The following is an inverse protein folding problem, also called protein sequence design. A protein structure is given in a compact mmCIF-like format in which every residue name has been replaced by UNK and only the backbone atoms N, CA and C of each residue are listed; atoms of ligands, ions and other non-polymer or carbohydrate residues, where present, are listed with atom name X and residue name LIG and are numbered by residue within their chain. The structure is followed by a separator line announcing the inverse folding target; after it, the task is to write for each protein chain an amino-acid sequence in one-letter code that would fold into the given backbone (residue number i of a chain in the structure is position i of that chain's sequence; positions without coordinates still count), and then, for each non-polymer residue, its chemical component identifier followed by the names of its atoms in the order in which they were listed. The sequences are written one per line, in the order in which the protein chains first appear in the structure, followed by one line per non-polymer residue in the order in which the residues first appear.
data_IF_452692611320
#
_entry.id   IF_452692611320
#
_cell.length_a   1.000
_cell.length_b   1.000
_cell.length_c   1.000
_cell.angle_alpha   90.00
_cell.angle_beta   90.00
_cell.angle_gamma   90.00
#
_symmetry.space_group_name_H-M   'P 1'
#
loop_
_entity.id
_entity.type
_entity.pdbx_description
1 polymer ?
#
# COMPACT_ATOMS: atom_id res chain seq x y z
N UNK A 1 41.80 14.54 -1.86
CA UNK A 1 42.61 13.67 -2.65
C UNK A 1 41.40 14.00 -3.95
N UNK A 2 41.92 13.99 -5.04
CA UNK A 2 41.64 14.04 -6.33
C UNK A 2 40.37 13.00 -6.86
N UNK A 3 39.45 12.73 -6.84
CA UNK A 3 38.31 11.72 -7.70
C UNK A 3 39.32 11.70 -8.82
N UNK A 4 39.19 10.16 -9.35
CA UNK A 4 39.69 9.74 -10.77
C UNK A 4 38.48 10.00 -11.07
N UNK A 5 37.44 10.54 -11.16
CA UNK A 5 36.33 10.63 -12.01
C UNK A 5 35.97 12.15 -11.86
N UNK A 6 35.36 12.34 -13.52
CA UNK A 6 34.88 13.53 -13.29
C UNK A 6 33.38 14.18 -12.16
N UNK A 7 33.30 15.05 -11.83
CA UNK A 7 32.43 15.94 -11.20
C UNK A 7 31.23 15.37 -11.17
N UNK A 8 30.38 15.16 -12.83
CA UNK A 8 29.28 14.55 -12.94
C UNK A 8 29.14 13.37 -12.49
N UNK A 9 30.11 12.32 -12.76
CA UNK A 9 30.01 11.16 -12.63
C UNK A 9 30.15 10.75 -11.01
N UNK A 10 30.67 11.49 -10.43
CA UNK A 10 30.92 11.37 -9.18
C UNK A 10 29.73 11.45 -8.36
N UNK A 11 29.00 13.14 -9.00
CA UNK A 11 27.42 13.12 -8.39
C UNK A 11 26.79 12.17 -8.60
N UNK A 12 26.63 11.66 -9.78
CA UNK A 12 25.40 10.11 -10.40
C UNK A 12 25.81 8.83 -9.32
N UNK A 13 27.40 9.02 -9.16
CA UNK A 13 27.54 7.95 -8.00
C UNK A 13 26.63 7.98 -7.02
N UNK A 14 27.23 8.95 -5.95
CA UNK A 14 26.48 9.84 -5.08
C UNK A 14 24.82 9.42 -4.83
N UNK A 15 23.96 9.67 -5.82
CA UNK A 15 22.82 9.49 -5.76
C UNK A 15 22.50 8.52 -6.01
N UNK A 16 23.00 7.60 -6.51
CA UNK A 16 22.65 6.00 -7.22
C UNK A 16 23.07 5.32 -5.46
N UNK A 17 23.90 5.96 -4.62
CA UNK A 17 24.22 5.28 -3.53
C UNK A 17 22.99 5.73 -2.33
N UNK A 18 22.32 6.65 -2.69
CA UNK A 18 20.95 6.92 -1.42
C UNK A 18 20.32 6.26 -1.45
N UNK A 19 19.97 4.90 -2.87
CA UNK A 19 18.91 4.34 -3.05
C UNK A 19 19.16 3.14 -1.87
N UNK A 20 17.58 2.69 -1.04
CA UNK A 20 18.15 1.83 -0.29
C UNK A 20 18.56 0.70 -1.16
N UNK A 21 19.88 -0.55 -0.35
CA UNK A 21 20.06 -1.51 -0.93
C UNK A 21 20.95 -1.47 -2.14
N UNK A 22 21.55 0.16 -2.56
CA UNK A 22 22.16 0.31 -3.43
C UNK A 22 24.17 0.19 -2.83
N UNK A 23 24.79 -0.63 -2.44
CA UNK A 23 26.18 -0.01 -1.87
C UNK A 23 26.89 0.46 -2.88
N UNK A 24 28.48 1.04 -2.42
CA UNK A 24 29.49 1.83 -3.37
C UNK A 24 29.43 1.18 -4.82
N UNK A 25 29.83 -0.13 -4.57
CA UNK A 25 30.46 -0.52 -5.64
C UNK A 25 29.06 -1.20 -6.87
N UNK A 26 27.54 -0.96 -6.22
CA UNK A 26 26.34 -1.04 -7.49
C UNK A 26 26.01 0.66 -7.77
N UNK A 27 26.39 1.31 -7.06
CA UNK A 27 25.86 2.42 -7.19
C UNK A 27 27.63 2.88 -8.31
N UNK A 28 28.38 2.77 -8.38
CA UNK A 28 29.66 2.83 -9.29
C UNK A 28 29.02 1.97 -10.66
N UNK A 29 28.85 0.94 -10.43
CA UNK A 29 28.32 0.06 -11.56
C UNK A 29 27.25 0.49 -12.44
N UNK A 30 26.11 1.09 -12.08
CA UNK A 30 25.02 1.48 -12.39
C UNK A 30 25.12 3.21 -13.04
N UNK A 31 26.38 3.75 -12.16
CA UNK A 31 26.57 5.26 -13.09
C UNK A 31 27.53 4.64 -14.57
N UNK A 32 28.19 3.65 -14.45
CA UNK A 32 29.24 3.75 -15.92
C UNK A 32 28.16 2.99 -16.82
N UNK A 33 27.02 2.40 -16.28
CA UNK A 33 26.01 1.72 -17.31
C UNK A 33 25.06 2.85 -18.14
N UNK A 34 24.82 3.94 -17.36
CA UNK A 34 23.98 4.82 -17.68
C UNK A 34 25.27 5.40 -18.80
N UNK A 35 26.33 6.02 -18.31
CA UNK A 35 27.17 6.39 -19.29
C UNK A 35 27.52 6.34 -20.21
N UNK A 36 27.54 4.45 -20.29
CA UNK A 36 27.76 3.56 -21.80
C UNK A 36 25.86 4.02 -22.17
N UNK A 37 25.38 4.16 -21.85
CA UNK A 37 23.93 3.95 -22.30
C UNK A 37 23.97 4.83 -23.31
N UNK A 38 22.91 4.62 -24.24
CA UNK A 38 22.71 5.76 -25.37
C UNK A 38 22.00 6.90 -24.68
N UNK A 39 22.09 8.19 -25.18
CA UNK A 39 21.58 9.55 -24.75
C UNK A 39 19.95 9.24 -24.31
N UNK A 40 19.08 9.11 -24.93
CA UNK A 40 18.04 8.78 -25.22
C UNK A 40 17.65 7.71 -24.33
N UNK A 41 17.92 6.89 -23.96
CA UNK A 41 18.27 5.89 -22.35
C UNK A 41 18.15 6.33 -21.55
N UNK A 42 19.16 6.86 -21.56
CA UNK A 42 19.11 8.27 -20.07
C UNK A 42 18.82 8.93 -19.70
N UNK A 43 18.24 10.11 -20.71
CA UNK A 43 17.31 10.83 -20.48
C UNK A 43 16.08 9.99 -20.32
N UNK A 44 15.52 9.08 -21.06
CA UNK A 44 13.74 8.23 -20.55
C UNK A 44 14.00 8.19 -18.83
N UNK A 45 15.12 7.28 -18.37
CA UNK A 45 15.43 7.23 -17.34
C UNK A 45 14.91 8.56 -16.25
N UNK A 46 15.92 9.48 -16.71
CA UNK A 46 15.94 11.14 -15.67
C UNK A 46 13.99 11.12 -15.76
N UNK A 47 13.31 11.37 -17.24
CA UNK A 47 11.68 11.81 -17.08
C UNK A 47 11.20 10.98 -16.05
N UNK A 48 11.55 9.15 -16.29
CA UNK A 48 10.34 9.03 -15.84
C UNK A 48 10.72 9.20 -14.11
N UNK A 49 11.76 9.31 -13.43
CA UNK A 49 12.60 9.38 -12.20
C UNK A 49 11.55 10.95 -12.36
N UNK A 50 11.24 11.59 -13.03
CA UNK A 50 11.19 13.06 -12.35
C UNK A 50 9.49 13.28 -12.37
N UNK A 51 8.88 12.28 -13.75
CA UNK A 51 7.46 12.20 -14.19
C UNK A 51 6.36 11.58 -12.65
N UNK A 52 7.42 10.64 -12.24
CA UNK A 52 7.15 9.93 -10.48
C UNK A 52 6.99 11.23 -9.63
N UNK A 53 7.82 12.22 -9.47
CA UNK A 53 7.93 13.12 -8.34
C UNK A 53 6.82 14.16 -8.50
N UNK A 54 6.64 14.35 -10.45
CA UNK A 54 5.76 16.02 -10.44
C UNK A 54 4.31 15.59 -11.05
N UNK A 55 4.21 14.24 -11.52
CA UNK A 55 2.47 13.38 -11.74
C UNK A 55 1.72 12.82 -10.73
N UNK A 56 2.53 11.93 -9.86
CA UNK A 56 1.79 11.28 -9.07
C UNK A 56 1.54 11.79 -7.71
N UNK A 57 0.26 11.84 -7.22
CA UNK A 57 -0.39 12.80 -6.11
C UNK A 57 -1.10 11.51 -5.45
N UNK A 58 -2.07 11.85 -4.52
CA UNK A 58 -2.83 10.93 -3.71
C UNK A 58 -4.05 11.14 -4.84
N UNK A 59 -4.94 10.27 -4.77
CA UNK A 59 -6.61 10.30 -5.29
C UNK A 59 -7.61 10.86 -4.41
N UNK A 60 -8.46 12.02 -4.43
CA UNK A 60 -8.94 13.14 -3.49
C UNK A 60 -10.51 12.14 -2.99
N UNK A 61 -10.75 10.91 -3.14
CA UNK A 61 -11.70 9.97 -2.72
C UNK A 61 -11.36 8.42 -2.02
N UNK A 62 -9.65 8.01 -2.52
CA UNK A 62 -9.18 6.53 -2.08
C UNK A 62 -8.22 6.63 -1.70
N UNK A 63 -7.15 8.18 -1.15
CA UNK A 63 -5.71 8.24 -0.77
C UNK A 63 -4.98 7.28 -1.81
N UNK A 64 -5.27 6.86 -2.86
CA UNK A 64 -4.43 6.09 -3.41
C UNK A 64 -3.86 6.47 -4.45
N UNK A 65 -2.55 6.45 -4.91
CA UNK A 65 -1.52 7.06 -6.11
C UNK A 65 -2.91 7.45 -7.15
N UNK A 66 -2.84 7.95 -8.08
CA UNK A 66 -3.11 8.46 -8.89
C UNK A 66 -1.76 10.02 -10.17
N UNK A 67 -2.08 9.77 -11.00
CA UNK A 67 -1.80 10.84 -12.04
C UNK A 67 -3.04 11.87 -12.19
N UNK A 68 -4.62 11.47 -11.99
CA UNK A 68 -5.65 12.31 -11.41
C UNK A 68 -6.45 12.48 -10.62
N UNK A 69 -6.96 13.70 -10.04
CA UNK A 69 -7.54 13.93 -9.20
C UNK A 69 -8.33 12.81 -8.47
N UNK A 70 -8.77 12.04 -9.57
CA UNK A 70 -9.81 10.77 -9.11
C UNK A 70 -9.11 9.88 -9.63
N UNK A 71 -8.50 8.54 -9.16
CA UNK A 71 -7.91 7.45 -9.56
C UNK A 71 -8.87 6.20 -10.72
N UNK A 72 -8.07 5.55 -11.75
CA UNK A 72 -9.09 4.63 -12.47
C UNK A 72 -9.86 4.15 -11.40
N UNK A 73 -9.83 3.84 -10.56
CA UNK A 73 -10.46 2.77 -9.52
C UNK A 73 -11.21 3.40 -8.58
N UNK A 74 -11.40 4.48 -8.60
CA UNK A 74 -12.63 5.35 -8.30
C UNK A 74 -13.37 5.81 -9.27
N UNK A 75 -13.18 6.06 -10.06
CA UNK A 75 -13.82 6.60 -11.49
C UNK A 75 -14.15 5.39 -12.47
N UNK A 76 -13.60 4.09 -12.12
CA UNK A 76 -15.05 2.39 -12.73
C UNK A 76 -16.16 2.94 -12.10
N UNK A 77 -16.77 2.87 -12.98
CA UNK A 77 -18.88 2.81 -12.89
C UNK A 77 -18.92 1.25 -12.51
N UNK A 78 -18.26 0.13 -12.78
CA UNK A 78 -18.41 -1.07 -12.98
C UNK A 78 -17.91 -1.78 -11.32
N UNK A 79 -17.66 -1.18 -10.61
CA UNK A 79 -17.37 -1.45 -9.02
C UNK A 79 -18.32 -0.90 -8.31
N UNK A 80 -18.79 -1.86 -7.33
CA UNK A 80 -19.65 -1.84 -6.29
C UNK A 80 -19.06 -0.42 -5.21
N UNK A 81 -19.79 0.21 -5.58
CA UNK A 81 -19.63 1.65 -4.44
C UNK A 81 -19.95 1.74 -3.08
N UNK A 82 -21.13 0.54 -2.85
CA UNK A 82 -20.99 0.12 -1.69
C UNK A 82 -20.74 -0.23 -0.60
N UNK A 83 -19.49 -1.38 -1.44
CA UNK A 83 -18.35 -1.98 -0.85
C UNK A 83 -16.72 -1.13 -0.74
N UNK A 84 -16.33 -0.94 0.41
CA UNK A 84 -15.12 -0.29 0.84
C UNK A 84 -14.11 -1.10 1.22
N UNK A 85 -12.78 -1.49 0.81
CA UNK A 85 -11.68 -2.31 1.31
C UNK A 85 -11.17 -1.08 2.17
N UNK A 86 -10.29 -1.11 3.10
CA UNK A 86 -9.16 -0.52 3.66
C UNK A 86 -7.90 -1.37 3.67
N UNK A 87 -6.94 -0.70 3.47
CA UNK A 87 -5.89 -1.09 3.67
C UNK A 87 -4.73 0.28 3.71
N UNK A 88 -4.03 -0.49 4.04
CA UNK A 88 -2.40 0.36 5.01
C UNK A 88 -1.92 1.28 3.83
N UNK A 89 -1.17 0.56 3.44
CA UNK A 89 -0.48 1.42 2.19
C UNK A 89 -0.95 0.92 0.18
N UNK A 90 -0.74 2.08 -0.46
CA UNK A 90 -0.72 1.72 -1.64
C UNK A 90 -0.60 0.52 -2.51
N UNK A 91 0.57 0.10 -2.11
CA UNK A 91 0.79 -1.35 -2.57
C UNK A 91 0.37 -2.65 -2.17
N UNK A 92 -0.41 -2.37 -1.34
CA UNK A 92 -1.96 -3.34 -0.54
C UNK A 92 -3.10 -3.34 -1.98
N UNK A 93 -3.24 -2.15 -2.43
CA UNK A 93 -4.12 -1.86 -3.52
C UNK A 93 -3.48 -2.68 -4.46
N UNK A 94 -2.55 -2.64 -5.05
CA UNK A 94 -1.98 -3.61 -6.18
C UNK A 94 -1.89 -5.29 -5.78
N UNK A 95 -1.41 -5.39 -5.01
CA UNK A 95 -1.63 -6.46 -4.19
C UNK A 95 -2.96 -6.98 -4.29
N UNK A 96 -3.90 -6.73 -4.06
CA UNK A 96 -5.19 -7.11 -3.87
C UNK A 96 -5.74 -7.24 -5.37
N UNK A 97 -5.79 -6.17 -6.06
CA UNK A 97 -6.08 -5.64 -7.21
C UNK A 97 -5.67 -6.75 -8.80
N UNK A 98 -4.08 -7.42 -8.48
CA UNK A 98 -3.76 -8.69 -9.33
C UNK A 98 -4.33 -10.07 -8.98
N UNK A 99 -5.34 -10.00 -7.98
CA UNK A 99 -5.82 -11.21 -7.74
C UNK A 99 -7.18 -11.75 -8.54
N UNK A 100 -7.17 -10.18 -9.56
CA UNK A 100 -8.72 -10.22 -10.26
C UNK A 100 -10.29 -9.92 -9.81
N UNK A 101 -10.35 -10.95 -8.20
CA UNK A 101 -11.24 -11.01 -7.86
C UNK A 101 -12.13 -9.40 -6.81
N UNK A 102 -11.38 -8.69 -7.15
CA UNK A 102 -11.82 -7.38 -6.11
C UNK A 102 -13.09 -6.15 -7.30
N UNK A 103 -13.78 -6.50 -6.82
CA UNK A 103 -14.73 -5.59 -7.40
C UNK A 103 -15.59 -4.05 -6.80
N UNK A 104 -14.86 -3.77 -5.01
CA UNK A 104 -14.86 -2.51 -4.02
C UNK A 104 -14.15 -1.68 -5.02
N UNK A 105 -14.46 -0.56 -3.95
CA UNK A 105 -13.64 0.89 -3.82
C UNK A 105 -12.73 0.57 -3.06
N UNK A 106 -11.20 1.46 -2.71
CA UNK A 106 -10.82 1.15 -1.67
C UNK A 106 -10.42 2.44 -1.04
N UNK A 107 -10.05 2.42 0.11
CA UNK A 107 -9.46 3.57 1.21
C UNK A 107 -8.00 3.04 1.39
N UNK A 108 -7.16 4.13 1.21
CA UNK A 108 -5.86 3.74 1.94
C UNK A 108 -5.33 4.96 3.05
N UNK A 109 -5.15 4.45 4.05
CA UNK A 109 -4.98 4.97 5.25
C UNK A 109 -3.60 5.62 5.28
N UNK A 110 -2.58 5.54 4.45
CA UNK A 110 -1.48 5.59 5.06
C UNK A 110 -0.65 5.37 6.15
N UNK A 111 -1.03 4.09 6.34
CA UNK A 111 -0.27 3.53 7.83
C UNK A 111 -1.31 2.73 8.39
N UNK A 112 -0.47 2.43 10.03
CA UNK A 112 -1.31 1.88 10.67
C UNK A 112 -1.13 3.03 11.79
N UNK A 113 -1.94 2.63 13.37
CA UNK A 113 -1.65 3.45 14.66
C UNK A 113 -0.29 2.77 14.97
N UNK A 114 0.22 3.32 15.43
CA UNK A 114 1.94 3.02 15.97
C UNK A 114 2.48 4.19 16.94
N UNK A 115 1.50 4.38 18.09
CA UNK A 115 2.04 5.80 19.30
C UNK A 115 3.67 5.30 19.94
N UNK A 116 4.23 4.12 19.19
CA UNK A 116 5.51 3.93 19.84
C UNK A 116 6.47 4.53 18.99
N UNK A 117 6.02 4.58 17.68
CA UNK A 117 6.80 5.13 16.28
C UNK A 117 6.27 6.29 15.90
N UNK A 118 5.54 7.16 16.91
CA UNK A 118 4.83 8.52 16.62
C UNK A 118 3.77 8.79 15.55
N UNK A 119 3.00 7.48 15.55
CA UNK A 119 1.82 7.79 13.98
C UNK A 119 0.65 7.19 15.15
N UNK A 120 -0.09 8.94 14.98
CA UNK A 120 -1.49 8.67 15.79
C UNK A 120 -2.17 8.63 14.79
N UNK A 121 -3.73 8.66 14.92
CA UNK A 121 -4.65 8.37 14.44
C UNK A 121 -5.01 9.97 13.11
N UNK A 122 -4.62 10.72 13.85
CA UNK A 122 -4.79 11.90 12.92
C UNK A 122 -3.78 12.12 11.79
N UNK A 123 -2.35 11.18 11.70
CA UNK A 123 -1.18 11.44 11.17
C UNK A 123 -2.06 10.32 9.36
N UNK A 124 -3.05 9.42 9.99
CA UNK A 124 -3.98 8.72 8.98
C UNK A 124 -5.33 9.39 8.45
N UNK A 125 -5.36 9.25 6.98
CA UNK A 125 -7.03 9.23 6.82
C UNK A 125 -8.21 8.65 7.10
N UNK A 126 -8.04 8.01 8.26
CA UNK A 126 -9.48 7.29 8.97
C UNK A 126 -9.91 9.00 8.90
N UNK A 127 -10.24 9.58 9.25
CA UNK A 127 -11.27 10.76 9.76
C UNK A 127 -12.07 10.83 7.84
N UNK A 128 -11.44 11.32 7.05
CA UNK A 128 -11.79 10.91 5.91
C UNK A 128 -12.61 9.67 5.20
N UNK A 129 -11.83 8.33 6.10
CA UNK A 129 -12.76 7.22 5.94
C UNK A 129 -13.84 7.66 6.41
N UNK A 130 -14.12 7.91 7.57
CA UNK A 130 -15.02 7.89 8.72
C UNK A 130 -16.60 8.94 8.06
N UNK A 131 -15.89 10.31 7.63
CA UNK A 131 -16.76 11.13 6.65
C UNK A 131 -17.40 10.19 5.21
N UNK A 132 -16.23 9.89 4.68
CA UNK A 132 -17.06 9.07 3.35
C UNK A 132 -18.16 7.64 3.64
N UNK A 133 -17.70 7.17 4.91
CA UNK A 133 -18.94 6.03 5.09
C UNK A 133 -19.93 7.15 5.67
N UNK A 134 -20.12 7.63 6.50
CA UNK A 134 -21.23 8.44 7.25
C UNK A 134 -21.84 9.55 6.05
N UNK A 135 -21.44 9.77 4.71
CA UNK A 135 -22.25 10.61 3.99
C UNK A 135 -22.55 9.78 2.37
N UNK A 136 -21.98 8.19 2.69
CA UNK A 136 -22.06 7.53 1.45
C UNK A 136 -23.19 6.66 1.73
N UNK A 137 -23.81 5.60 0.49
CA UNK A 137 -24.10 4.87 1.06
C UNK A 137 -23.36 3.37 0.64
N UNK A 138 -22.76 3.55 1.81
CA UNK A 138 -21.68 2.25 2.28
C UNK A 138 -22.10 0.96 3.27
N UNK A 139 -22.23 0.37 2.82
CA UNK A 139 -22.98 -1.01 3.21
C UNK A 139 -21.88 -1.72 4.12
N UNK A 140 -20.48 -1.75 2.91
CA UNK A 140 -19.66 -2.69 4.06
C UNK A 140 -18.32 -2.53 4.11
N UNK A 141 -17.62 -2.00 5.25
CA UNK A 141 -16.08 -1.87 5.35
C UNK A 141 -15.36 -3.41 5.27
N UNK A 142 -14.41 -3.44 4.13
CA UNK A 142 -13.74 -5.04 3.98
C UNK A 142 -11.77 -4.19 4.75
N UNK A 143 -11.59 -4.17 6.06
CA UNK A 143 -10.35 -4.31 6.81
C UNK A 143 -9.38 -5.00 6.08
N UNK A 144 -8.67 -4.82 5.46
CA UNK A 144 -7.56 -5.16 5.07
C UNK A 144 -6.47 -5.05 5.42
N UNK A 145 -5.93 -4.63 6.66
CA UNK A 145 -4.83 -3.87 7.65
C UNK A 145 -3.98 -4.95 7.32
N UNK A 146 -2.80 -5.43 7.40
CA UNK A 146 -2.22 -6.48 8.26
C UNK A 146 -2.38 -7.02 9.27
N UNK A 147 -2.09 -8.21 9.35
CA UNK A 147 -2.73 -9.24 10.02
C UNK A 147 -1.56 -8.92 11.39
N UNK A 148 -1.49 -8.31 11.97
CA UNK A 148 -0.26 -8.44 12.87
C UNK A 148 -1.31 -7.09 14.28
N UNK A 149 -0.60 -6.73 15.25
CA UNK A 149 -0.86 -6.19 16.54
C UNK A 149 -1.49 -4.66 15.72
N UNK A 150 -0.75 -3.88 15.33
CA UNK A 150 -1.00 -2.97 14.83
C UNK A 150 -2.48 -2.58 13.64
N UNK A 151 -1.91 -3.52 12.95
CA UNK A 151 -3.08 -3.02 12.03
C UNK A 151 -4.49 -4.05 12.80
N UNK A 152 -4.44 -4.96 13.51
CA UNK A 152 -5.39 -5.10 14.19
C UNK A 152 -5.76 -4.17 15.32
N UNK A 153 -5.04 -3.44 16.06
CA UNK A 153 -5.93 -2.40 16.70
C UNK A 153 -6.09 -1.00 15.92
N UNK A 154 -5.43 -1.21 14.38
CA UNK A 154 -5.96 0.21 14.18
C UNK A 154 -7.62 -0.17 13.49
N UNK A 155 -8.08 -1.59 12.86
CA UNK A 155 -8.49 -2.20 12.74
C UNK A 155 -10.12 -1.99 13.71
N UNK A 156 -10.14 -2.21 14.84
CA UNK A 156 -10.53 -1.67 15.82
C UNK A 156 -10.78 -0.57 16.53
N UNK A 157 -9.94 0.32 16.40
CA UNK A 157 -10.42 1.94 16.40
C UNK A 157 -11.41 2.27 15.10
N UNK A 158 -11.06 2.04 13.57
CA UNK A 158 -11.86 2.74 13.26
C UNK A 158 -13.32 2.09 13.30
N UNK A 159 -13.73 0.48 13.50
CA UNK A 159 -14.54 -0.23 13.73
C UNK A 159 -15.43 0.48 15.14
N UNK A 160 -14.58 1.29 16.38
CA UNK A 160 -15.22 1.92 17.20
C UNK A 160 -15.85 3.01 17.05
N UNK A 161 -15.01 4.22 16.13
CA UNK A 161 -15.72 5.27 15.18
C UNK A 161 -17.42 4.58 14.53
N UNK A 162 -17.22 4.06 13.70
CA UNK A 162 -18.35 3.68 12.92
C UNK A 162 -19.06 3.02 13.62
N UNK A 163 -19.28 2.23 14.97
CA UNK A 163 -20.45 1.57 15.69
C UNK A 163 -21.87 2.00 15.49
N UNK A 164 -22.28 3.13 15.43
CA UNK A 164 -23.22 3.73 15.31
C UNK A 164 -24.03 3.88 13.73
N UNK A 165 -22.76 3.61 12.90
CA UNK A 165 -23.38 4.62 11.29
C UNK A 165 -23.87 3.12 10.35
N UNK A 166 -24.53 2.04 11.61
CA UNK A 166 -24.88 0.80 10.04
C UNK A 166 -24.12 0.48 9.17
N UNK A 167 -23.18 0.70 9.00
CA UNK A 167 -22.52 -0.10 8.76
C UNK A 167 -21.55 -1.81 9.21
N UNK A 168 -21.98 -2.44 7.95
CA UNK A 168 -21.20 -4.09 8.44
C UNK A 168 -19.73 -3.60 8.22
N UNK A 169 -19.15 -4.14 9.33
CA UNK A 169 -17.51 -4.46 9.17
C UNK A 169 -17.05 -5.91 9.15
N UNK A 170 -16.36 -6.31 8.11
CA UNK A 170 -15.62 -7.27 7.91
C UNK A 170 -13.98 -6.93 7.94
N UNK A 171 -14.09 -8.29 7.90
CA UNK A 171 -12.17 -8.40 7.97
C UNK A 171 -11.97 -9.47 6.74
N UNK A 172 -10.45 -9.67 5.94
CA UNK A 172 -10.12 -11.23 5.58
C UNK A 172 -10.32 -12.10 6.34
N UNK A 173 -10.40 -13.29 5.54
CA UNK A 173 -10.09 -14.24 6.30
C UNK A 173 -8.80 -14.66 6.71
N UNK A 174 -8.60 -14.97 7.91
CA UNK A 174 -6.99 -15.79 8.64
C UNK A 174 -7.22 -17.22 8.60
N UNK A 175 -5.93 -17.77 8.07
CA UNK A 175 -5.84 -18.94 8.20
C UNK A 175 -4.72 -20.12 7.92
N UNK A 176 -4.71 -20.73 7.66
CA UNK A 176 -3.70 -22.04 6.90
C UNK A 176 -3.67 -21.39 5.36
N UNK A 177 -2.56 -21.03 4.62
CA UNK A 177 -2.50 -20.59 3.00
C UNK A 177 -2.50 -22.26 2.13
N UNK A 178 -3.32 -21.88 1.26
CA UNK A 178 -3.30 -23.14 0.79
C UNK A 178 -1.84 -23.92 0.18
N UNK A 179 -1.65 -25.20 0.15
CA UNK A 179 -0.57 -25.87 -0.13
C UNK A 179 0.36 -25.89 1.34
N UNK A 180 0.26 -25.28 2.48
CA UNK A 180 0.85 -25.50 4.15
C UNK A 180 0.44 -26.78 4.32
N UNK A 181 1.48 -27.58 5.08
CA UNK A 181 1.01 -28.50 5.78
C UNK A 181 0.96 -28.24 7.10
N UNK A 182 -0.16 -28.70 7.90
CA UNK A 182 -0.27 -28.22 9.09
C UNK A 182 0.93 -28.30 10.31
N UNK A 183 1.61 -29.49 10.20
CA UNK A 183 2.60 -29.55 11.20
C UNK A 183 4.28 -27.96 11.24
N UNK A 184 3.87 -27.40 9.65
CA UNK A 184 4.71 -26.56 9.35
C UNK A 184 4.10 -25.22 10.00
N UNK A 185 3.05 -24.86 10.11
CA UNK A 185 2.34 -23.89 10.68
C UNK A 185 2.38 -23.05 11.77
N UNK A 186 2.68 -21.86 11.64
CA UNK A 186 2.34 -21.61 13.29
C UNK A 186 1.64 -21.67 14.14
N UNK A 187 1.72 -21.58 15.62
CA UNK A 187 0.04 -21.98 16.10
C UNK A 187 -0.55 -20.71 16.18
N UNK A 188 -0.23 -19.74 15.95
CA UNK A 188 -1.06 -18.03 15.76
C UNK A 188 -2.02 -18.65 14.46
N UNK A 189 -1.15 -18.98 13.31
CA UNK A 189 -1.92 -19.35 11.84
C UNK A 189 -2.93 -20.58 12.44
N UNK A 190 -2.59 -21.49 12.94
CA UNK A 190 -3.10 -22.56 13.51
C UNK A 190 -4.66 -22.08 14.10
N UNK A 191 -4.52 -20.92 15.58
CA UNK A 191 -5.61 -20.68 16.14
C UNK A 191 -6.45 -19.64 15.22
N UNK A 192 -5.86 -19.30 14.18
CA UNK A 192 -7.19 -18.75 13.22
C UNK A 192 -7.41 -19.37 12.67
N UNK A 193 -6.89 -19.81 12.05
CA UNK A 193 -7.78 -21.62 10.97
C UNK A 193 -8.79 -22.24 11.79
N UNK A 194 -8.80 -22.50 13.42
CA UNK A 194 -9.84 -23.29 13.86
C UNK A 194 -11.04 -22.02 14.54
N UNK A 195 -10.62 -21.08 14.69
CA UNK A 195 -11.60 -19.83 14.79
C UNK A 195 -12.38 -19.48 13.87
N UNK A 196 -11.42 -19.39 12.71
CA UNK A 196 -12.32 -19.01 11.36
C UNK A 196 -12.87 -20.29 10.06
N UNK A 197 -13.06 -21.38 11.20
CA UNK A 197 -13.14 -22.70 10.34
C UNK A 197 -14.62 -22.33 9.75
N UNK A 198 -14.57 -22.93 8.43
CA UNK A 198 -15.97 -23.31 8.06
C UNK A 198 -16.65 -24.39 7.87
N UNK A 199 -18.28 -24.45 7.99
CA UNK A 199 -18.51 -25.84 7.81
C UNK A 199 -18.72 -26.27 5.88
N UNK A 200 -18.45 -27.50 5.86
CA UNK A 200 -18.43 -28.15 4.27
C UNK A 200 -19.43 -28.37 3.70
N UNK A 201 -19.82 -27.88 3.03
CA UNK A 201 -21.48 -28.52 2.17
C UNK A 201 -21.19 -29.36 1.39
#
# INVERSE_FOLDING_TARGET
MTSAYTESLNKLIEEFGKLPGVGPKTAERLAFHILKAKPDEAMALAQAISDVKNKIRRCEVCYNFSEQDVCDICSDTRRDKSLICVVEQPKDVISLEKTGSCKWLYHVLGGHIAPLEGIEPGDLTINELVARVRQGDVKELIMATNPNIAGDGTSLYISSLLRTAGVKITRLARGLPTGTTIEYASGRMLSDAIMGRQELE
#
